data_IF_984156317995
#
_entry.id   IF_984156317995
#
_cell.length_a   1.000
_cell.length_b   1.000
_cell.length_c   1.000
_cell.angle_alpha   90.00
_cell.angle_beta   90.00
_cell.angle_gamma   90.00
#
_symmetry.space_group_name_H-M   'P 1'
#
loop_
_entity.id
_entity.type
_entity.pdbx_description
1 polymer ?
#
# COMPACT_ATOMS: atom_id res chain seq x y z
N UNK A 1 34.02 6.06 -59.18
CA UNK A 1 33.84 6.45 -57.87
C UNK A 1 32.53 5.95 -57.43
N UNK A 2 32.65 5.43 -56.54
CA UNK A 2 31.22 5.10 -56.20
C UNK A 2 30.38 6.11 -55.83
N UNK A 3 29.25 6.19 -56.23
CA UNK A 3 28.23 7.18 -56.22
C UNK A 3 27.60 7.51 -54.44
N UNK A 4 28.80 8.79 -54.38
CA UNK A 4 28.90 8.85 -52.67
C UNK A 4 27.25 8.81 -51.91
N UNK A 5 26.27 9.28 -52.59
CA UNK A 5 24.67 9.49 -52.46
C UNK A 5 24.21 8.03 -52.00
N UNK A 6 24.52 7.16 -52.51
CA UNK A 6 24.39 5.72 -52.62
C UNK A 6 24.97 4.60 -51.22
N UNK A 7 26.32 4.83 -51.21
CA UNK A 7 26.92 4.57 -49.81
C UNK A 7 26.33 5.08 -48.96
N UNK A 8 26.36 6.34 -48.51
CA UNK A 8 25.51 7.06 -47.58
C UNK A 8 24.08 6.34 -46.97
N UNK A 9 23.31 6.11 -48.10
CA UNK A 9 21.87 5.68 -48.07
C UNK A 9 22.08 4.04 -47.77
N UNK A 10 22.98 3.70 -47.91
CA UNK A 10 23.13 2.24 -47.54
C UNK A 10 23.49 1.97 -45.88
N UNK A 11 24.75 2.50 -45.74
CA UNK A 11 24.89 2.81 -44.50
C UNK A 11 23.95 3.26 -43.25
N UNK A 12 23.36 4.07 -43.54
CA UNK A 12 22.02 4.94 -42.96
C UNK A 12 20.89 3.68 -42.82
N UNK A 13 20.60 2.80 -43.81
CA UNK A 13 19.75 1.77 -43.49
C UNK A 13 20.47 0.80 -42.71
N UNK A 14 21.57 0.21 -42.73
CA UNK A 14 22.14 -0.45 -41.92
C UNK A 14 22.14 -0.38 -40.51
N UNK A 15 22.73 0.89 -40.13
CA UNK A 15 22.61 1.54 -39.06
C UNK A 15 21.17 1.22 -38.40
N UNK A 16 20.19 1.89 -39.08
CA UNK A 16 18.74 1.71 -38.53
C UNK A 16 18.33 0.33 -38.17
N UNK A 17 19.04 -0.76 -38.42
CA UNK A 17 18.76 -1.95 -38.53
C UNK A 17 19.37 -2.27 -37.04
N UNK A 18 20.83 -2.19 -37.00
CA UNK A 18 21.79 -2.52 -36.09
C UNK A 18 21.61 -1.59 -34.83
N UNK A 19 21.83 -0.45 -34.71
CA UNK A 19 21.17 0.43 -33.63
C UNK A 19 20.87 -0.12 -32.44
N UNK A 20 19.20 -0.45 -33.09
CA UNK A 20 18.45 -0.99 -31.96
C UNK A 20 18.52 -2.38 -31.07
N UNK A 21 19.00 -3.10 -32.12
CA UNK A 21 19.23 -4.36 -31.52
C UNK A 21 21.09 -3.96 -30.94
N UNK A 22 21.67 -3.69 -31.05
CA UNK A 22 22.41 -3.56 -30.05
C UNK A 22 22.01 -2.51 -28.74
N UNK A 23 21.81 -1.74 -29.22
CA UNK A 23 21.41 -0.77 -27.88
C UNK A 23 20.66 -1.97 -27.09
N UNK A 24 19.70 -2.65 -27.51
CA UNK A 24 18.87 -3.68 -26.67
C UNK A 24 19.66 -4.50 -25.73
N UNK A 25 20.90 -5.45 -26.82
CA UNK A 25 21.90 -6.04 -25.83
C UNK A 25 22.47 -5.43 -24.91
N UNK A 26 23.05 -4.38 -25.26
CA UNK A 26 23.79 -3.59 -24.37
C UNK A 26 22.52 -3.31 -22.99
N UNK A 27 21.73 -2.79 -23.64
CA UNK A 27 20.64 -2.45 -22.20
C UNK A 27 20.01 -3.78 -20.99
N UNK A 28 20.34 -5.63 -22.11
CA UNK A 28 20.10 -6.58 -21.38
C UNK A 28 21.49 -6.81 -20.39
N UNK A 29 22.54 -7.08 -21.04
CA UNK A 29 24.20 -7.48 -20.90
C UNK A 29 24.85 -6.66 -19.55
N UNK A 30 24.45 -5.00 -19.81
CA UNK A 30 25.15 -4.41 -18.92
C UNK A 30 24.20 -3.53 -17.98
N UNK A 31 22.82 -3.28 -18.29
CA UNK A 31 21.70 -2.86 -17.56
C UNK A 31 21.94 -3.32 -16.63
N UNK A 32 21.69 -2.66 -15.27
CA UNK A 32 21.36 -3.25 -13.88
C UNK A 32 20.34 -2.04 -13.73
N UNK A 33 18.81 -2.33 -14.18
CA UNK A 33 18.25 -1.81 -13.18
C UNK A 33 17.83 -1.69 -11.76
N UNK A 34 18.29 -0.30 -11.13
CA UNK A 34 17.69 -0.44 -9.93
C UNK A 34 16.56 0.39 -9.75
N UNK A 35 15.31 -0.69 -8.93
CA UNK A 35 14.14 0.00 -8.81
C UNK A 35 14.36 1.05 -7.67
N UNK A 36 14.05 1.99 -7.75
CA UNK A 36 13.44 2.55 -6.28
C UNK A 36 12.74 2.62 -5.39
N UNK A 37 13.07 2.19 -3.97
CA UNK A 37 11.82 1.26 -3.18
C UNK A 37 10.77 2.49 -2.79
N UNK A 38 9.43 2.14 -2.44
CA UNK A 38 8.92 3.20 -1.93
C UNK A 38 9.67 3.74 -0.63
N UNK A 39 8.99 5.31 -0.29
CA UNK A 39 9.66 5.36 0.97
C UNK A 39 9.29 4.69 2.65
N UNK A 40 9.76 4.77 3.41
CA UNK A 40 9.04 4.42 4.67
C UNK A 40 8.89 5.55 5.57
N UNK A 41 7.78 5.76 6.06
CA UNK A 41 6.99 6.36 6.99
C UNK A 41 6.68 6.36 8.03
N UNK A 42 6.86 7.13 9.33
CA UNK A 42 7.15 7.27 10.74
C UNK A 42 8.57 7.68 10.88
N UNK A 43 8.63 7.95 12.46
CA UNK A 43 9.80 8.12 13.64
C UNK A 43 11.02 7.21 12.66
N UNK A 44 12.10 7.41 13.03
CA UNK A 44 13.26 6.39 12.53
C UNK A 44 14.17 6.65 13.48
N UNK A 45 14.45 5.60 14.30
CA UNK A 45 15.66 6.01 15.08
C UNK A 45 17.10 4.99 14.71
N UNK A 46 18.22 5.51 15.15
CA UNK A 46 19.39 4.84 14.87
C UNK A 46 19.57 3.36 15.72
N UNK A 47 19.58 2.07 14.64
CA UNK A 47 19.84 1.21 15.26
C UNK A 47 20.95 0.85 16.30
N UNK A 48 21.46 0.19 17.46
CA UNK A 48 22.72 -0.09 17.93
C UNK A 48 23.64 -1.06 16.83
N UNK A 49 22.94 -1.76 15.97
CA UNK A 49 23.42 -2.75 15.07
C UNK A 49 24.14 -2.10 13.80
N UNK A 50 25.12 -2.73 13.00
CA UNK A 50 25.74 -2.27 11.96
C UNK A 50 25.79 -3.57 11.09
N UNK A 51 25.92 -2.75 9.66
CA UNK A 51 26.14 -3.48 8.56
C UNK A 51 27.28 -2.89 7.54
N UNK A 52 28.64 -3.69 7.71
CA UNK A 52 29.70 -3.15 6.52
C UNK A 52 29.69 -3.27 5.30
N UNK A 53 29.85 -2.06 4.29
CA UNK A 53 29.64 -2.41 3.01
C UNK A 53 30.87 -1.32 2.42
N UNK A 54 31.44 -2.08 1.47
CA UNK A 54 32.95 -1.56 1.28
C UNK A 54 33.97 -1.12 2.00
N UNK A 55 33.71 -1.79 3.64
CA UNK A 55 34.56 -1.07 4.85
C UNK A 55 33.61 0.22 5.16
N UNK A 56 32.85 0.55 5.08
CA UNK A 56 32.14 1.60 5.59
C UNK A 56 30.80 1.14 7.03
N UNK A 57 30.77 1.35 7.84
CA UNK A 57 30.11 0.92 9.08
C UNK A 57 28.92 1.43 8.64
N UNK A 58 27.80 0.87 8.35
CA UNK A 58 26.12 1.64 7.84
C UNK A 58 25.48 1.14 9.09
N UNK A 59 24.95 1.95 9.95
CA UNK A 59 24.37 1.87 11.14
C UNK A 59 22.87 0.86 10.44
N UNK A 60 22.02 0.50 11.17
CA UNK A 60 20.48 -0.22 10.76
C UNK A 60 19.81 0.82 11.34
N UNK A 61 18.40 1.45 10.18
CA UNK A 61 17.45 1.78 11.11
C UNK A 61 16.14 1.38 11.51
N UNK A 62 15.56 1.48 12.67
CA UNK A 62 15.01 0.70 13.08
C UNK A 62 14.03 1.99 12.43
N UNK A 63 12.57 1.14 12.08
CA UNK A 63 11.51 1.93 11.65
C UNK A 63 10.31 2.09 12.32
N UNK A 64 9.37 2.53 12.31
CA UNK A 64 8.64 2.86 12.80
C UNK A 64 7.28 1.18 12.17
N UNK A 65 6.77 0.77 13.32
CA UNK A 65 6.04 -0.45 12.64
C UNK A 65 4.44 -0.18 13.25
N UNK A 66 3.30 -0.67 12.94
CA UNK A 66 2.26 -0.36 13.56
C UNK A 66 2.11 -1.49 14.51
N UNK A 67 1.58 -0.98 15.62
CA UNK A 67 1.87 -2.22 16.31
C UNK A 67 0.47 -3.21 16.63
N UNK A 68 0.97 -4.39 17.32
CA UNK A 68 0.18 -5.48 17.54
C UNK A 68 -1.47 -4.91 17.70
N UNK A 69 -2.68 -5.30 17.15
CA UNK A 69 -3.75 -4.88 17.53
C UNK A 69 -4.36 -6.03 17.88
N UNK A 70 -6.10 -6.21 18.57
CA UNK A 70 -6.92 -7.00 18.77
C UNK A 70 -8.26 -6.55 18.48
N UNK A 71 -9.11 -6.38 17.10
CA UNK A 71 -10.32 -5.95 16.51
C UNK A 71 -10.97 -7.40 16.16
N UNK A 72 -12.65 -7.00 16.23
CA UNK A 72 -13.33 -8.30 15.53
C UNK A 72 -13.87 -7.36 14.50
N UNK A 73 -13.82 -8.61 13.22
CA UNK A 73 -14.38 -8.51 12.01
C UNK A 73 -15.77 -8.71 11.92
N UNK A 74 -16.77 -8.30 10.82
CA UNK A 74 -18.09 -8.55 10.66
C UNK A 74 -18.68 -9.61 10.77
N UNK A 75 -18.07 -10.82 10.74
CA UNK A 75 -18.36 -12.12 11.70
C UNK A 75 -18.17 -12.24 12.28
N UNK A 76 -17.77 -11.48 13.24
CA UNK A 76 -17.48 -11.13 14.80
C UNK A 76 -16.21 -12.31 15.36
N UNK A 77 -15.62 -12.14 14.09
CA UNK A 77 -14.02 -13.28 14.48
C UNK A 77 -12.93 -12.23 14.73
N UNK A 78 -12.24 -12.43 16.23
CA UNK A 78 -11.00 -12.26 16.85
C UNK A 78 -10.21 -12.27 15.53
N UNK A 79 -9.40 -10.73 15.06
CA UNK A 79 -8.28 -10.48 14.10
C UNK A 79 -7.27 -9.68 14.94
N UNK A 80 -6.21 -10.13 14.55
CA UNK A 80 -4.95 -9.42 14.93
C UNK A 80 -3.91 -9.09 13.98
N UNK A 81 -2.86 -8.62 14.11
CA UNK A 81 -2.09 -7.99 13.03
C UNK A 81 -1.47 -9.47 12.38
N UNK A 82 -1.67 -10.79 13.04
CA UNK A 82 -0.68 -12.38 12.72
C UNK A 82 -1.98 -12.50 11.43
N UNK A 83 -2.70 -12.17 11.56
CA UNK A 83 -4.33 -12.59 10.21
C UNK A 83 -3.54 -12.18 8.87
N UNK A 84 -2.61 -11.09 9.40
CA UNK A 84 -2.01 -10.36 7.73
C UNK A 84 -0.99 -10.31 7.77
N UNK A 85 -0.34 -11.57 8.51
CA UNK A 85 1.55 -11.53 8.46
C UNK A 85 2.01 -12.19 6.42
N UNK A 86 3.04 -11.40 5.79
CA UNK A 86 3.27 -11.53 4.46
C UNK A 86 2.20 -10.67 3.42
N UNK A 87 0.81 -10.43 3.92
CA UNK A 87 0.18 -9.07 3.24
C UNK A 87 0.61 -7.84 3.42
N UNK A 88 0.35 -7.22 1.88
CA UNK A 88 0.26 -6.07 1.99
C UNK A 88 -1.00 -5.33 2.49
N UNK A 89 -1.21 -4.35 3.34
CA UNK A 89 -3.03 -3.51 3.61
C UNK A 89 -2.62 -2.31 2.88
N UNK A 90 -4.25 -2.52 2.62
CA UNK A 90 -4.53 -0.88 2.28
C UNK A 90 -5.23 -0.84 3.66
N UNK A 91 -5.03 0.01 4.41
CA UNK A 91 -6.15 0.58 5.41
C UNK A 91 -6.78 1.78 5.71
N UNK A 92 -7.94 1.85 6.00
CA UNK A 92 -8.75 3.63 6.12
C UNK A 92 -9.23 3.40 7.41
N UNK A 93 -9.54 4.48 7.71
CA UNK A 93 -10.54 4.61 9.14
C UNK A 93 -11.98 5.19 8.37
N UNK A 94 -13.04 4.63 9.61
CA UNK A 94 -14.23 5.21 8.53
C UNK A 94 -15.60 4.95 9.62
N UNK A 95 -16.66 5.20 9.07
CA UNK A 95 -17.70 4.92 10.28
C UNK A 95 -18.74 4.90 9.36
N UNK A 96 -20.33 3.64 9.52
CA UNK A 96 -21.04 3.49 8.36
C UNK A 96 -22.07 4.63 8.31
N UNK A 97 -22.27 5.63 9.14
CA UNK A 97 -23.14 7.03 9.24
C UNK A 97 -22.54 7.65 8.19
N UNK A 98 -21.41 7.78 7.74
CA UNK A 98 -20.58 9.07 7.16
C UNK A 98 -21.70 9.52 5.92
N UNK A 99 -22.03 10.60 5.72
CA UNK A 99 -22.99 10.57 4.76
C UNK A 99 -22.88 10.65 3.53
N UNK A 100 -21.37 11.04 2.65
CA UNK A 100 -20.69 11.12 1.59
C UNK A 100 -19.76 10.99 1.94
N UNK A 101 -18.40 11.49 2.31
CA UNK A 101 -17.22 11.57 1.46
C UNK A 101 -16.35 10.20 1.85
N UNK A 102 -16.73 9.42 3.09
CA UNK A 102 -16.30 7.43 3.57
C UNK A 102 -17.13 6.64 2.30
N UNK A 103 -18.79 7.03 1.76
CA UNK A 103 -19.15 6.48 1.14
C UNK A 103 -18.30 6.38 -0.45
N UNK A 104 -17.84 7.98 -0.61
CA UNK A 104 -17.23 7.40 -2.06
C UNK A 104 -15.69 7.23 -2.09
N UNK A 105 -14.73 7.21 -0.64
CA UNK A 105 -13.63 6.77 -0.35
C UNK A 105 -13.59 5.03 -0.73
N UNK A 106 -14.83 4.63 0.14
CA UNK A 106 -14.87 3.24 0.03
C UNK A 106 -15.55 2.68 -0.97
N UNK A 107 -16.21 3.20 -1.74
CA UNK A 107 -16.26 2.56 -3.02
C UNK A 107 -14.90 2.88 -4.21
N UNK A 108 -14.14 3.60 -4.04
CA UNK A 108 -12.87 3.96 -4.86
C UNK A 108 -12.45 2.63 -4.41
N UNK A 109 -12.15 2.20 -3.10
CA UNK A 109 -11.52 0.99 -2.41
C UNK A 109 -11.94 -0.09 -3.06
N UNK A 110 -13.44 -0.33 -2.70
CA UNK A 110 -14.08 -1.44 -3.87
C UNK A 110 -14.03 -1.85 -4.85
N UNK A 111 -13.62 -0.59 -6.04
CA UNK A 111 -12.65 -0.58 -7.52
C UNK A 111 -11.37 -1.03 -7.44
N UNK A 112 -10.96 -1.06 -6.43
CA UNK A 112 -9.30 -1.37 -6.43
C UNK A 112 -9.32 -2.85 -5.88
N UNK A 113 -10.51 -3.24 -4.75
CA UNK A 113 -10.36 -4.81 -4.46
C UNK A 113 -10.96 -5.80 -5.74
N UNK A 114 -11.82 -5.05 -6.50
CA UNK A 114 -11.76 -5.66 -7.98
C UNK A 114 -10.84 -5.98 -8.32
N UNK A 115 -10.10 -4.75 -8.96
CA UNK A 115 -9.20 -4.42 -9.99
C UNK A 115 -8.22 -6.07 -9.15
N UNK A 116 -7.73 -5.81 -7.81
CA UNK A 116 -6.87 -6.81 -7.16
C UNK A 116 -7.42 -8.14 -6.85
N UNK A 117 -8.70 -8.52 -7.18
CA UNK A 117 -9.31 -9.78 -6.74
C UNK A 117 -8.51 -11.09 -6.62
N UNK A 118 -7.66 -11.30 -8.08
CA UNK A 118 -6.91 -12.41 -8.09
C UNK A 118 -5.27 -12.09 -7.30
N UNK A 119 -5.09 -11.30 -6.95
CA UNK A 119 -3.50 -10.79 -5.89
C UNK A 119 -4.38 -11.33 -4.59
N UNK A 120 -3.55 -12.57 -4.03
CA UNK A 120 -3.64 -13.25 -2.41
C UNK A 120 -2.66 -11.99 -1.68
N UNK A 121 -1.72 -10.92 -1.85
CA UNK A 121 -0.94 -10.38 -1.39
C UNK A 121 -1.50 -9.17 -0.47
N UNK A 122 -2.07 -8.55 -1.46
CA UNK A 122 -2.91 -7.40 -1.28
C UNK A 122 -4.21 -7.76 -0.48
N UNK A 123 -4.50 -6.77 0.61
CA UNK A 123 -5.44 -7.15 1.61
C UNK A 123 -5.70 -5.96 1.92
N UNK A 124 -7.52 -5.29 2.21
CA UNK A 124 -8.16 -4.21 2.71
C UNK A 124 -8.27 -4.52 3.91
N UNK A 125 -8.57 -3.27 4.70
CA UNK A 125 -8.88 -3.38 5.96
C UNK A 125 -8.89 -1.86 6.21
N UNK A 126 -10.74 -1.96 6.65
CA UNK A 126 -11.67 -0.86 6.95
C UNK A 126 -12.05 -0.35 8.48
N UNK A 127 -11.24 0.01 9.43
CA UNK A 127 -11.63 0.25 10.83
C UNK A 127 -12.36 1.47 11.60
N UNK A 128 -13.46 0.50 11.95
CA UNK A 128 -14.27 1.66 12.23
C UNK A 128 -14.08 2.53 13.11
N UNK A 129 -14.49 3.89 13.15
CA UNK A 129 -13.70 5.17 14.84
C UNK A 129 -15.23 4.90 15.72
N UNK A 130 -16.57 4.72 14.98
CA UNK A 130 -17.95 4.71 15.95
C UNK A 130 -18.50 3.29 16.25
N UNK A 131 -17.33 2.05 16.82
CA UNK A 131 -17.81 1.01 17.04
C UNK A 131 -18.94 0.97 17.92
N UNK A 132 -19.65 1.52 18.55
CA UNK A 132 -20.74 2.14 19.15
C UNK A 132 -22.56 1.71 19.05
N UNK A 133 -21.94 2.53 17.28
CA UNK A 133 -22.92 1.81 16.09
C UNK A 133 -22.89 1.09 15.42
N UNK A 134 -21.53 1.23 14.89
CA UNK A 134 -20.44 0.15 14.07
C UNK A 134 -20.02 -1.35 14.78
N UNK A 135 -21.37 -1.82 15.11
CA UNK A 135 -21.15 -3.51 15.58
C UNK A 135 -21.16 -4.40 14.22
N UNK A 136 -20.81 -5.63 14.49
CA UNK A 136 -20.01 -7.03 13.21
C UNK A 136 -21.61 -6.89 12.18
N UNK A 137 -22.60 -6.68 12.96
CA UNK A 137 -23.96 -7.23 11.85
C UNK A 137 -23.96 -5.48 11.28
N UNK A 138 -23.38 -4.66 11.86
CA UNK A 138 -23.81 -3.58 10.74
C UNK A 138 -22.66 -3.50 9.93
N UNK A 139 -21.48 -3.76 10.11
CA UNK A 139 -20.66 -3.67 9.79
C UNK A 139 -20.41 -5.02 8.18
N UNK A 140 -21.30 -6.38 8.79
CA UNK A 140 -21.57 -6.77 7.59
C UNK A 140 -22.57 -6.31 6.84
N UNK A 141 -23.67 -5.59 7.28
CA UNK A 141 -24.78 -4.86 6.19
C UNK A 141 -24.08 -4.16 5.49
N UNK A 142 -23.13 -3.32 5.63
CA UNK A 142 -21.92 -2.22 5.23
C UNK A 142 -21.18 -3.10 3.57
N UNK A 143 -20.81 -3.87 4.24
CA UNK A 143 -19.31 -5.01 3.36
C UNK A 143 -20.11 -5.41 2.08
N UNK A 144 -21.33 -5.86 2.50
CA UNK A 144 -22.60 -6.44 1.54
C UNK A 144 -22.64 -5.53 0.66
N UNK A 145 -23.12 -4.13 1.28
CA UNK A 145 -23.42 -3.15 0.08
C UNK A 145 -22.05 -2.99 -1.05
N UNK A 146 -20.81 -3.07 -0.27
CA UNK A 146 -20.05 -2.46 -1.38
C UNK A 146 -19.10 -3.69 -1.82
N UNK A 147 -19.93 -5.19 -2.35
CA UNK A 147 -19.67 -6.62 -2.40
C UNK A 147 -18.14 -6.56 -2.12
N UNK A 148 -17.56 -6.42 -0.63
CA UNK A 148 -16.61 -6.93 -0.51
C UNK A 148 -16.49 -7.98 -0.55
N UNK A 149 -15.40 -9.00 -1.17
CA UNK A 149 -14.72 -10.40 -1.00
C UNK A 149 -14.21 -10.15 0.93
N UNK A 150 -15.08 -11.43 1.66
CA UNK A 150 -14.89 -11.03 2.77
C UNK A 150 -13.27 -11.89 3.27
N UNK A 151 -12.60 -12.56 2.14
CA UNK A 151 -10.82 -13.24 2.52
C UNK A 151 -10.11 -12.02 2.18
N UNK A 152 -10.90 -10.72 0.86
CA UNK A 152 -9.75 -9.66 0.59
C UNK A 152 -9.92 -8.83 1.41
N UNK A 153 -11.13 -8.16 2.18
CA UNK A 153 -11.31 -7.26 2.96
C UNK A 153 -12.43 -7.40 4.16
N UNK A 154 -11.73 -7.04 5.02
CA UNK A 154 -11.85 -6.85 6.42
C UNK A 154 -12.63 -5.56 7.18
N UNK A 155 -13.52 -5.96 7.68
CA UNK A 155 -14.20 -4.59 8.29
C UNK A 155 -14.03 -4.76 9.21
N UNK A 156 -13.59 -3.83 10.38
CA UNK A 156 -13.20 -3.85 12.07
C UNK A 156 -13.83 -3.03 12.94
N UNK A 157 -13.87 -3.73 13.63
CA UNK A 157 -14.80 -2.95 14.94
C UNK A 157 -14.23 -3.62 16.19
N UNK A 158 -14.20 -2.92 17.12
CA UNK A 158 -13.83 -2.99 18.96
C UNK A 158 -13.54 -2.27 19.46
N UNK A 159 -12.33 -2.00 20.66
CA UNK A 159 -12.80 -1.09 21.85
C UNK A 159 -11.92 0.25 21.06
N UNK A 160 -12.60 1.57 21.51
CA UNK A 160 -12.53 2.77 21.44
C UNK A 160 -10.54 3.23 21.84
N UNK A 161 -10.31 2.24 23.25
CA UNK A 161 -9.07 2.41 24.06
C UNK A 161 -8.31 1.90 22.97
N UNK A 162 -8.41 0.95 22.31
CA UNK A 162 -7.62 0.18 21.41
C UNK A 162 -7.48 1.02 19.98
N UNK A 163 -9.09 1.22 19.11
CA UNK A 163 -8.81 2.03 17.95
C UNK A 163 -8.23 3.17 18.13
N UNK A 164 -8.33 4.03 18.88
CA UNK A 164 -7.75 5.47 18.70
C UNK A 164 -6.36 5.79 19.13
N UNK A 165 -5.65 4.98 20.00
CA UNK A 165 -3.84 4.55 20.10
C UNK A 165 -3.48 4.16 19.07
N UNK A 166 -4.58 2.96 17.98
CA UNK A 166 -3.98 2.54 17.37
C UNK A 166 -3.75 3.46 15.89
N UNK A 167 -4.67 4.31 15.89
CA UNK A 167 -5.06 5.43 14.39
C UNK A 167 -3.66 6.25 14.77
N UNK A 168 -3.62 7.04 15.76
CA UNK A 168 -2.57 8.20 15.80
C UNK A 168 -1.65 7.62 16.39
N UNK A 169 -0.73 6.35 17.26
CA UNK A 169 0.32 5.97 17.45
C UNK A 169 0.89 5.01 16.18
N UNK A 170 0.03 4.16 15.66
CA UNK A 170 0.38 3.04 14.78
C UNK A 170 0.07 3.44 13.73
N UNK A 171 -0.93 4.20 12.77
CA UNK A 171 -1.30 4.66 11.69
C UNK A 171 -0.62 6.00 11.64
N UNK A 172 -0.29 6.83 12.49
CA UNK A 172 -0.14 8.11 12.45
C UNK A 172 -0.82 9.16 11.77
N UNK A 173 -2.39 8.86 11.96
CA UNK A 173 -3.50 9.63 11.88
C UNK A 173 -4.43 10.05 12.67
N UNK A 174 -4.71 11.05 12.81
CA UNK A 174 -5.76 11.39 13.62
C UNK A 174 -6.87 11.11 13.10
N UNK A 175 -7.53 10.24 14.50
CA UNK A 175 -9.18 9.61 14.46
C UNK A 175 -9.71 10.37 15.98
N UNK A 176 -10.69 10.75 15.88
CA UNK A 176 -11.22 11.19 17.23
C UNK A 176 -12.99 11.09 16.72
N UNK A 177 -13.27 10.99 17.98
CA UNK A 177 -14.49 10.97 17.61
C UNK A 177 -15.10 12.28 18.20
N UNK A 178 -16.10 12.82 17.36
CA UNK A 178 -16.57 14.77 17.74
C UNK A 178 -18.00 14.45 18.41
N UNK A 179 -17.85 14.10 19.63
CA UNK A 179 -19.11 14.41 20.32
C UNK A 179 -20.65 13.95 19.82
N UNK A 180 -20.72 13.17 19.44
CA UNK A 180 -22.08 12.43 18.99
C UNK A 180 -22.59 13.21 17.41
N UNK A 181 -21.52 13.95 17.04
CA UNK A 181 -22.14 15.29 15.96
C UNK A 181 -21.27 14.23 14.66
N UNK A 182 -21.90 13.62 13.77
CA UNK A 182 -21.23 13.27 12.62
C UNK A 182 -20.57 14.49 12.05
N UNK A 183 -20.62 15.85 12.01
CA UNK A 183 -19.57 16.77 11.48
C UNK A 183 -18.55 16.93 12.35
N UNK A 184 -18.65 16.51 12.93
CA UNK A 184 -17.21 16.67 14.49
C UNK A 184 -16.08 15.71 14.63
N UNK A 185 -16.40 14.51 13.53
CA UNK A 185 -15.33 13.47 13.69
C UNK A 185 -14.73 13.89 12.35
N UNK A 186 -12.99 14.28 13.02
CA UNK A 186 -11.88 14.06 11.70
C UNK A 186 -11.32 12.90 11.87
N UNK A 187 -12.00 12.47 11.01
CA UNK A 187 -11.55 11.12 9.89
C UNK A 187 -10.74 11.54 8.53
N UNK A 188 -9.55 11.34 8.86
CA UNK A 188 -8.26 10.80 8.02
C UNK A 188 -8.86 10.66 6.64
N UNK A 189 -9.28 11.50 5.52
CA UNK A 189 -9.57 11.20 4.29
C UNK A 189 -8.59 9.85 3.78
N UNK A 190 -7.56 9.62 4.20
CA UNK A 190 -6.13 8.93 4.32
C UNK A 190 -6.70 7.58 3.64
N UNK A 191 -6.09 7.28 2.46
CA UNK A 191 -6.23 5.37 2.67
C UNK A 191 -4.52 5.71 3.01
N UNK A 192 -4.05 4.23 3.33
CA UNK A 192 -2.70 4.31 4.35
C UNK A 192 -2.15 2.61 3.54
N UNK A 193 -1.13 2.94 2.68
CA UNK A 193 0.09 1.74 2.26
C UNK A 193 0.66 1.22 3.30
N UNK A 194 0.96 -0.26 3.65
CA UNK A 194 1.19 -1.09 4.38
C UNK A 194 2.43 -2.31 3.81
N UNK A 195 3.49 -2.36 3.77
CA UNK A 195 4.51 -3.40 3.67
C UNK A 195 3.84 -4.92 4.76
N UNK A 196 4.60 -5.98 4.44
CA UNK A 196 4.45 -6.51 4.84
C UNK A 196 5.29 -7.16 6.22
N UNK A 197 6.29 -6.21 6.40
CA UNK A 197 6.77 -5.29 7.39
C UNK A 197 6.34 -4.63 8.47
N UNK A 198 4.89 -4.25 8.61
CA UNK A 198 3.95 -3.72 9.05
C UNK A 198 4.52 -2.08 8.84
N UNK A 199 5.20 -1.73 7.62
CA UNK A 199 5.64 -0.43 8.39
C UNK A 199 4.78 0.25 6.79
N UNK A 200 4.58 1.48 6.87
CA UNK A 200 3.68 2.68 6.52
C UNK A 200 4.33 3.38 5.00
N UNK A 201 3.96 2.60 4.23
CA UNK A 201 4.73 3.03 2.47
C UNK A 201 4.27 4.12 1.90
N UNK A 202 3.06 4.27 1.98
CA UNK A 202 2.56 5.70 1.53
C UNK A 202 1.00 6.31 2.52
N UNK A 203 0.61 7.23 2.43
CA UNK A 203 -0.31 8.32 2.65
C UNK A 203 -1.68 8.35 1.42
N UNK A 204 -2.52 8.65 0.99
CA UNK A 204 -3.28 9.24 -0.18
C UNK A 204 -4.89 9.51 -0.37
N UNK A 205 -5.01 10.66 -0.59
CA UNK A 205 -6.40 11.04 -0.20
C UNK A 205 -7.49 10.39 -1.32
N UNK A 206 -8.07 9.16 -0.22
CA UNK A 206 -9.68 8.51 -1.00
C UNK A 206 -10.22 8.85 -2.27
N UNK A 207 -10.40 10.54 -2.08
CA UNK A 207 -11.19 11.03 -3.33
C UNK A 207 -10.25 11.59 -4.12
N UNK A 208 -9.41 11.44 -3.69
CA UNK A 208 -8.57 12.43 -5.30
C UNK A 208 -8.14 11.24 -6.15
N UNK A 209 -8.77 11.43 -7.57
CA UNK A 209 -8.34 10.95 -8.73
C UNK A 209 -7.12 10.59 -8.70
N UNK A 210 -6.01 11.58 -8.57
CA UNK A 210 -4.79 11.57 -8.83
C UNK A 210 -3.87 10.94 -8.02
N UNK A 211 -4.24 11.33 -6.75
CA UNK A 211 -3.88 10.25 -5.50
C UNK A 211 -4.19 8.92 -5.58
N UNK A 212 -5.93 8.72 -6.14
CA UNK A 212 -6.23 7.09 -6.25
C UNK A 212 -5.07 6.77 -7.78
N UNK A 213 -5.02 6.75 -8.59
CA UNK A 213 -4.08 6.68 -9.67
C UNK A 213 -2.20 6.31 -9.13
N UNK A 214 -2.25 7.47 -8.45
CA UNK A 214 -0.94 6.96 -7.77
C UNK A 214 -0.97 5.90 -6.87
N UNK A 215 -1.90 6.33 -5.64
CA UNK A 215 -1.38 4.80 -5.04
C UNK A 215 -1.61 3.11 -5.90
N UNK A 216 -2.68 3.29 -6.85
CA UNK A 216 -2.56 2.27 -7.77
C UNK A 216 -0.85 1.55 -8.24
N UNK A 217 -0.74 2.62 -8.72
CA UNK A 217 1.22 2.69 -9.13
C UNK A 217 1.69 2.13 -7.86
N UNK A 218 1.80 2.30 -7.02
CA UNK A 218 2.62 2.57 -5.74
C UNK A 218 2.63 1.06 -5.12
N UNK A 219 1.04 0.69 -5.49
CA UNK A 219 1.07 -0.60 -4.54
C UNK A 219 1.37 -1.64 -6.13
N UNK A 220 1.62 -1.50 -6.81
CA UNK A 220 2.09 -2.86 -7.80
C UNK A 220 3.80 -2.23 -7.57
N UNK A 221 4.20 -1.47 -7.15
CA UNK A 221 5.84 -1.02 -7.36
C UNK A 221 6.28 -2.12 -5.98
N UNK A 222 5.12 -2.03 -5.05
CA UNK A 222 5.19 -2.38 -3.51
C UNK A 222 5.41 -3.68 -3.49
N UNK A 223 4.31 -4.56 -4.43
CA UNK A 223 4.12 -6.07 -4.57
C UNK A 223 5.12 -6.42 -5.41
N UNK A 224 6.07 -5.55 -6.85
CA UNK A 224 7.20 -6.21 -7.14
C UNK A 224 8.25 -6.37 -5.88
N UNK A 225 8.29 -4.84 -5.15
CA UNK A 225 9.39 -4.79 -3.85
C UNK A 225 9.49 -6.26 -3.44
N UNK A 226 8.57 -6.32 -2.41
CA UNK A 226 8.01 -7.88 -2.07
C UNK A 226 8.07 -8.85 -2.39
N UNK A 227 7.85 -9.19 -3.71
CA UNK A 227 7.91 -10.24 -4.14
C UNK A 227 9.80 -10.93 -4.70
N UNK A 228 10.47 -9.69 -4.97
CA UNK A 228 11.57 -10.00 -4.70
C UNK A 228 12.51 -10.16 -3.56
N UNK A 229 12.19 -9.60 -2.80
CA UNK A 229 12.57 -9.98 -1.22
C UNK A 229 12.40 -11.47 -1.17
N UNK A 230 11.19 -12.06 -1.72
CA UNK A 230 11.13 -13.56 -1.34
C UNK A 230 11.87 -14.68 -2.11
N UNK A 231 11.88 -13.96 -3.61
CA UNK A 231 12.72 -14.61 -4.35
C UNK A 231 14.36 -14.66 -3.91
N UNK A 232 14.81 -13.31 -3.19
CA UNK A 232 16.36 -13.48 -2.92
C UNK A 232 16.40 -14.53 -1.94
N UNK A 233 15.34 -14.58 -0.97
CA UNK A 233 15.53 -15.08 0.07
C UNK A 233 15.88 -16.87 -0.35
N UNK A 234 15.14 -17.12 -1.27
CA UNK A 234 15.25 -18.69 -1.65
C UNK A 234 16.64 -18.98 -2.64
N UNK A 235 17.56 -17.66 -2.81
CA UNK A 235 19.17 -18.24 -3.19
C UNK A 235 20.06 -17.94 -2.39
#
# INVERSE_FOLDING_TARGET
MANFKVVKRFVILVLILIVPGFLYYLLQAKGKNRYKPLPVYGPKQVAKTFHKVRGQVIYDTIYHQIPDFKLYDQENKLITQKNFEGKILLVNFFFTQCPTLCKEINKNVADLATAYKKNNILKFVSITVDPATDNASVLKKYATSLKADENQWKFLTGDTSTIYPLSRNGFLVTAVNGNNNPENFVYSEKLILVDQDRRIRGYYNGTSVNEMTKLNDEIKVLIAEELRKIKSNLY
#
